data_IF_784389068978
#
_entry.id   IF_784389068978
#
_cell.length_a   1.000
_cell.length_b   1.000
_cell.length_c   1.000
_cell.angle_alpha   90.00
_cell.angle_beta   90.00
_cell.angle_gamma   90.00
#
_symmetry.space_group_name_H-M   'P 1'
#
loop_
_entity.id
_entity.type
_entity.pdbx_description
1 polymer ?
#
# COMPACT_ATOMS: atom_id res chain seq x y z
N UNK A 1 8.54 -4.62 67.94
CA UNK A 1 9.50 -4.02 67.03
C UNK A 1 9.82 -5.00 66.23
N UNK A 2 8.55 -5.30 65.40
CA UNK A 2 8.84 -6.35 64.04
C UNK A 2 8.92 -4.93 62.94
N UNK A 3 7.46 -4.00 63.28
CA UNK A 3 7.27 -3.57 62.13
C UNK A 3 7.78 -2.92 61.03
N UNK A 4 9.26 -1.99 61.20
CA UNK A 4 9.98 -1.23 60.82
C UNK A 4 11.05 -1.70 59.57
N UNK A 5 11.36 -2.88 59.69
CA UNK A 5 12.24 -3.83 58.80
C UNK A 5 11.46 -4.21 57.37
N UNK A 6 10.15 -4.26 57.49
CA UNK A 6 9.12 -4.61 56.36
C UNK A 6 9.19 -3.18 55.39
N UNK A 7 9.29 -2.23 55.52
CA UNK A 7 9.20 -1.15 54.65
C UNK A 7 10.32 -1.25 53.55
N UNK A 8 11.29 -0.70 54.00
CA UNK A 8 12.24 -1.13 52.39
C UNK A 8 12.48 -2.12 51.48
N UNK A 9 11.84 -3.59 51.91
CA UNK A 9 11.75 -4.61 51.40
C UNK A 9 10.69 -4.07 50.21
N UNK A 10 9.71 -3.47 50.60
CA UNK A 10 8.36 -3.91 49.99
C UNK A 10 8.66 -2.39 48.94
N UNK A 11 9.30 -1.41 49.10
CA UNK A 11 9.68 -0.57 48.41
C UNK A 11 10.63 -0.87 47.12
N UNK A 12 11.49 -1.65 47.65
CA UNK A 12 12.92 -2.29 46.42
C UNK A 12 11.94 -3.57 45.93
N UNK A 13 10.96 -3.79 46.08
CA UNK A 13 10.22 -5.46 45.51
C UNK A 13 9.71 -4.35 44.30
N UNK A 14 8.71 -3.12 44.69
CA UNK A 14 8.23 -2.56 43.90
C UNK A 14 9.22 -1.92 42.64
N UNK A 15 10.27 -1.37 43.11
CA UNK A 15 10.87 -0.66 41.96
C UNK A 15 11.72 -2.05 41.36
N UNK A 16 11.81 -3.26 41.72
CA UNK A 16 12.25 -4.11 40.77
C UNK A 16 11.13 -4.65 39.40
N UNK A 17 10.01 -4.42 40.18
CA UNK A 17 8.96 -4.78 39.43
C UNK A 17 8.50 -3.90 38.25
N UNK A 18 8.70 -2.51 38.57
CA UNK A 18 8.63 -1.42 37.51
C UNK A 18 9.47 -1.20 36.24
N UNK A 19 11.22 -1.77 36.86
CA UNK A 19 12.05 -1.90 35.88
C UNK A 19 11.91 -2.94 35.21
N UNK A 20 10.76 -4.10 35.74
CA UNK A 20 10.71 -5.29 34.53
C UNK A 20 9.58 -5.28 34.05
N UNK A 21 8.58 -4.26 34.04
CA UNK A 21 7.46 -3.95 33.28
C UNK A 21 8.00 -2.71 31.94
N UNK A 22 8.74 -1.83 32.12
CA UNK A 22 9.58 -1.05 31.20
C UNK A 22 10.49 -1.99 30.17
N UNK A 23 11.03 -2.82 29.85
CA UNK A 23 12.17 -4.07 29.13
C UNK A 23 11.08 -4.39 27.80
N UNK A 24 9.63 -4.39 28.13
CA UNK A 24 8.73 -5.01 27.05
C UNK A 24 8.49 -4.98 25.95
N UNK A 25 8.92 -3.28 25.33
CA UNK A 25 8.34 -2.88 23.95
C UNK A 25 9.48 -2.21 22.92
N UNK A 26 11.01 -2.71 23.53
CA UNK A 26 12.10 -2.35 22.88
C UNK A 26 12.07 -2.75 21.06
N UNK A 27 11.27 -4.32 21.29
CA UNK A 27 11.72 -4.43 19.88
C UNK A 27 10.79 -5.02 18.82
N UNK A 28 9.47 -4.18 19.50
CA UNK A 28 8.25 -4.06 17.98
C UNK A 28 8.71 -3.34 16.83
N UNK A 29 9.11 -3.38 15.94
CA UNK A 29 9.02 -3.12 14.82
C UNK A 29 7.89 -2.73 13.80
N UNK A 30 6.69 -1.94 13.72
CA UNK A 30 6.09 -2.08 12.51
C UNK A 30 6.41 -2.05 11.40
N UNK A 31 6.54 -3.03 10.70
CA UNK A 31 6.72 -3.54 9.61
C UNK A 31 7.58 -4.83 9.01
N UNK A 32 7.39 -5.22 7.77
CA UNK A 32 8.17 -6.79 7.94
C UNK A 32 9.46 -6.83 7.55
N UNK A 33 10.15 -5.83 8.00
CA UNK A 33 11.35 -5.91 8.20
C UNK A 33 12.28 -6.17 6.96
N UNK A 34 11.90 -6.70 5.91
CA UNK A 34 12.60 -6.80 5.18
C UNK A 34 12.99 -5.74 4.45
N UNK A 35 14.50 -6.14 4.28
CA UNK A 35 15.30 -4.91 3.03
C UNK A 35 15.22 -5.38 2.27
N UNK A 36 14.49 -4.44 1.00
CA UNK A 36 14.73 -5.15 -0.36
C UNK A 36 16.37 -5.22 -1.05
N UNK A 37 16.06 -5.72 -1.84
CA UNK A 37 17.60 -6.19 -2.36
C UNK A 37 18.54 -5.10 -3.47
N UNK A 38 17.64 -4.22 -3.54
CA UNK A 38 18.03 -3.18 -4.46
C UNK A 38 17.53 -2.00 -3.62
N UNK A 39 18.13 -1.07 -3.88
CA UNK A 39 18.26 0.52 -3.33
C UNK A 39 18.04 1.46 -4.05
N UNK A 40 18.37 1.80 -5.00
CA UNK A 40 17.61 2.24 -6.32
C UNK A 40 16.56 1.83 -7.31
N UNK A 41 15.41 2.70 -7.40
CA UNK A 41 14.16 2.16 -8.24
C UNK A 41 13.60 2.89 -9.24
N UNK A 42 13.44 2.40 -10.50
CA UNK A 42 13.04 3.03 -11.45
C UNK A 42 11.70 3.01 -11.68
N UNK A 43 10.73 3.50 -11.48
CA UNK A 43 9.26 3.45 -11.72
C UNK A 43 9.13 3.85 -13.34
N UNK A 44 9.29 2.96 -13.87
CA UNK A 44 8.27 3.14 -15.21
C UNK A 44 6.99 3.82 -15.84
N UNK A 45 6.19 4.57 -17.00
CA UNK A 45 5.10 5.60 -16.52
C UNK A 45 4.34 4.09 -16.63
N UNK A 46 3.33 4.10 -16.31
CA UNK A 46 2.44 2.60 -16.37
C UNK A 46 1.63 3.02 -17.61
N UNK A 47 1.80 1.52 -17.99
CA UNK A 47 1.03 1.19 -19.25
C UNK A 47 -0.77 1.17 -18.50
N UNK A 48 -1.99 1.78 -20.00
CA UNK A 48 -3.03 1.31 -19.38
C UNK A 48 -3.95 0.90 -20.82
N UNK A 49 -4.71 -0.17 -20.13
CA UNK A 49 -5.42 -1.38 -21.14
C UNK A 49 -6.42 -1.10 -21.37
N UNK A 50 -7.05 0.04 -20.30
CA UNK A 50 -8.63 0.01 -19.87
C UNK A 50 -8.94 1.47 -21.01
N UNK A 51 -10.29 1.29 -21.27
CA UNK A 51 -10.92 2.73 -21.17
C UNK A 51 -10.84 4.02 -20.86
N UNK A 52 -9.84 3.90 -19.18
CA UNK A 52 -10.18 5.08 -18.20
C UNK A 52 -8.02 5.78 -18.43
N UNK A 53 -8.54 6.90 -19.33
CA UNK A 53 -7.95 7.24 -20.28
C UNK A 53 -6.65 8.12 -18.98
N UNK A 54 -7.10 8.64 -17.70
CA UNK A 54 -6.53 9.43 -16.88
C UNK A 54 -6.12 8.13 -15.84
N UNK A 55 -6.52 7.45 -15.91
CA UNK A 55 -5.43 6.34 -14.61
C UNK A 55 -4.21 6.22 -14.78
N UNK A 56 -3.71 6.29 -16.10
CA UNK A 56 -2.12 5.83 -16.35
C UNK A 56 -1.44 7.24 -15.69
N UNK A 57 -1.66 8.57 -16.18
CA UNK A 57 -0.90 9.65 -15.36
C UNK A 57 -1.07 9.96 -13.98
N UNK A 58 -2.59 9.14 -13.74
CA UNK A 58 -2.64 9.25 -11.96
C UNK A 58 -1.64 8.15 -11.14
N UNK A 59 -2.29 6.79 -11.63
CA UNK A 59 -1.22 6.21 -11.06
C UNK A 59 0.28 6.22 -10.99
N UNK A 60 0.62 6.77 -12.64
CA UNK A 60 1.89 6.70 -12.28
C UNK A 60 2.70 7.75 -11.29
N UNK A 61 1.73 8.99 -11.08
CA UNK A 61 2.03 10.00 -10.31
C UNK A 61 1.84 9.41 -9.03
N UNK A 62 0.94 8.40 -8.68
CA UNK A 62 1.09 8.68 -7.09
C UNK A 62 2.15 7.11 -6.71
N UNK A 63 1.77 6.36 -7.41
CA UNK A 63 3.49 5.15 -7.28
C UNK A 63 4.63 6.01 -7.30
N UNK A 64 5.05 6.73 -7.81
CA UNK A 64 6.11 7.93 -7.64
C UNK A 64 6.20 9.19 -6.14
N UNK A 65 5.33 9.40 -5.83
CA UNK A 65 4.54 9.51 -4.56
C UNK A 65 4.92 8.78 -3.20
N UNK A 66 4.08 7.75 -3.72
CA UNK A 66 4.25 6.83 -2.61
C UNK A 66 6.07 6.29 -2.53
N UNK A 67 6.79 5.70 -3.87
CA UNK A 67 8.08 5.04 -3.72
C UNK A 67 8.84 6.27 -2.56
N UNK A 68 8.74 7.46 -3.39
CA UNK A 68 9.47 8.92 -2.44
C UNK A 68 9.31 8.98 -1.03
N UNK A 69 8.13 8.55 -0.66
CA UNK A 69 7.80 8.71 0.71
C UNK A 69 8.45 7.43 1.75
N UNK A 70 8.94 6.15 1.13
CA UNK A 70 9.68 4.70 1.76
C UNK A 70 10.84 5.30 1.50
N UNK A 71 11.46 5.24 3.15
CA UNK A 71 13.12 5.44 3.23
C UNK A 71 13.84 4.46 2.41
N UNK A 72 13.24 2.96 2.68
CA UNK A 72 13.95 2.07 2.11
C UNK A 72 14.47 2.38 0.57
N UNK A 73 13.80 2.99 -0.30
CA UNK A 73 14.68 3.05 -2.00
C UNK A 73 14.48 4.51 -2.03
N UNK A 74 15.46 4.77 -2.70
CA UNK A 74 15.29 6.17 -3.86
C UNK A 74 14.84 5.99 -5.29
N UNK A 75 14.14 6.55 -5.76
CA UNK A 75 13.70 6.49 -6.84
C UNK A 75 15.13 7.33 -8.12
N UNK A 76 14.80 7.12 -9.10
CA UNK A 76 15.78 6.68 -10.14
C UNK A 76 14.94 7.64 -11.19
N UNK A 77 15.86 8.66 -12.07
CA UNK A 77 14.80 9.28 -13.01
C UNK A 77 15.20 8.12 -14.61
N UNK A 78 15.89 7.22 -14.46
CA UNK A 78 16.02 6.17 -15.49
C UNK A 78 16.46 5.05 -15.46
N UNK A 79 15.79 4.09 -15.97
CA UNK A 79 16.53 2.49 -15.99
C UNK A 79 17.41 1.91 -15.32
N UNK A 80 18.75 3.07 -16.56
CA UNK A 80 20.21 2.91 -16.25
C UNK A 80 20.58 3.29 -14.92
N UNK A 81 20.21 4.11 -14.13
CA UNK A 81 20.56 4.81 -12.95
C UNK A 81 20.00 3.88 -11.48
N UNK A 82 18.61 2.64 -11.83
CA UNK A 82 18.48 2.24 -10.98
C UNK A 82 18.60 0.36 -11.44
N UNK A 83 18.68 0.22 -9.76
CA UNK A 83 19.21 -0.92 -9.52
C UNK A 83 18.02 -2.12 -10.24
N UNK A 84 16.83 -1.17 -9.86
CA UNK A 84 15.65 -2.28 -10.29
C UNK A 84 14.45 -1.51 -10.96
N UNK A 85 14.04 -1.63 -12.21
CA UNK A 85 12.55 -1.12 -12.76
C UNK A 85 11.49 -1.93 -12.82
N UNK A 86 10.65 -0.97 -12.05
CA UNK A 86 9.20 -1.57 -11.97
C UNK A 86 8.09 -1.01 -12.80
N UNK A 87 7.81 -2.45 -13.47
CA UNK A 87 6.86 -2.14 -14.65
C UNK A 87 5.23 -2.30 -13.92
N UNK A 88 4.46 -1.42 -14.41
CA UNK A 88 2.56 -1.66 -14.17
C UNK A 88 2.06 -1.48 -15.79
N UNK A 89 1.39 -2.22 -15.51
CA UNK A 89 0.15 -2.66 -16.48
C UNK A 89 -1.34 -2.62 -15.93
N UNK A 90 -2.32 -1.58 -16.29
CA UNK A 90 -3.31 -1.46 -15.73
C UNK A 90 -4.49 -2.31 -17.07
N UNK A 91 -5.24 -3.83 -16.83
CA UNK A 91 -5.19 -4.59 -17.22
C UNK A 91 -7.03 -3.90 -16.92
N UNK A 92 -7.56 -4.52 -15.89
CA UNK A 92 -9.06 -3.94 -15.57
C UNK A 92 -9.34 -3.23 -14.50
N UNK A 93 -10.19 -2.48 -15.43
CA UNK A 93 -11.50 -1.60 -14.57
C UNK A 93 -12.80 -2.06 -14.74
N UNK A 94 -13.87 -2.36 -13.60
CA UNK A 94 -14.93 -2.83 -13.82
C UNK A 94 -15.60 -2.03 -12.79
N UNK A 95 -17.18 -2.40 -12.94
CA UNK A 95 -18.35 -1.95 -11.90
C UNK A 95 -18.97 -2.94 -11.50
N UNK A 96 -19.09 -3.07 -10.26
CA UNK A 96 -20.47 -4.34 -9.92
C UNK A 96 -21.08 -3.70 -8.83
N UNK A 97 -22.54 -4.18 -9.50
CA UNK A 97 -23.72 -3.70 -8.27
C UNK A 97 -23.74 -3.74 -6.82
N UNK A 98 -23.41 -3.32 -6.33
CA UNK A 98 -23.09 -3.66 -4.21
C UNK A 98 -24.23 -3.21 -3.69
N UNK A 99 -24.93 -3.01 -3.90
CA UNK A 99 -26.85 -2.78 -3.38
C UNK A 99 -27.75 -1.68 -4.41
N UNK A 100 -29.10 -2.40 -4.52
CA UNK A 100 -29.91 -1.55 -5.15
C UNK A 100 -30.85 -1.29 -3.83
N UNK A 101 -32.19 0.13 -4.51
CA UNK A 101 -33.01 0.55 -3.23
C UNK A 101 -33.60 -0.38 -2.93
N UNK A 102 -34.52 -0.30 -1.99
CA UNK A 102 -35.81 -1.09 -1.61
C UNK A 102 -36.88 -0.28 -2.54
N UNK A 103 -37.74 -1.06 -3.27
CA UNK A 103 -38.79 -0.20 -3.93
C UNK A 103 -38.58 0.43 -5.07
N UNK A 104 -37.33 0.44 -5.48
CA UNK A 104 -36.71 0.72 -6.76
C UNK A 104 -35.84 -0.04 -7.81
N UNK A 105 -36.46 -0.67 -8.50
CA UNK A 105 -35.74 -2.11 -9.38
C UNK A 105 -34.86 -1.42 -10.39
N UNK A 106 -34.86 -0.19 -10.57
CA UNK A 106 -34.05 0.70 -11.82
C UNK A 106 -32.75 1.35 -11.03
N UNK A 107 -32.30 1.62 -9.77
CA UNK A 107 -31.20 2.55 -9.72
C UNK A 107 -30.64 1.91 -8.34
N UNK A 108 -29.16 1.42 -8.58
CA UNK A 108 -28.09 0.67 -8.02
C UNK A 108 -27.63 2.05 -7.19
N UNK A 109 -27.64 2.03 -5.69
CA UNK A 109 -27.55 3.13 -4.69
C UNK A 109 -25.74 2.85 -4.71
N UNK A 110 -25.60 1.90 -4.60
CA UNK A 110 -24.04 1.54 -4.47
C UNK A 110 -23.19 0.91 -5.24
N UNK A 111 -21.79 1.20 -5.57
CA UNK A 111 -21.55 0.21 -6.71
C UNK A 111 -20.25 0.16 -6.08
N UNK A 112 -19.17 -1.15 -6.42
CA UNK A 112 -18.14 -1.47 -6.25
C UNK A 112 -17.26 -1.27 -7.21
N UNK A 113 -15.99 -0.19 -7.32
CA UNK A 113 -15.67 0.23 -8.58
C UNK A 113 -14.13 -0.33 -8.20
N UNK A 114 -13.65 -1.28 -9.12
CA UNK A 114 -11.90 -2.31 -9.33
C UNK A 114 -11.16 -1.58 -10.51
N UNK A 115 -10.09 -1.57 -9.94
CA UNK A 115 -8.89 -1.35 -10.92
C UNK A 115 -7.94 -2.19 -10.29
N UNK A 116 -7.59 -3.36 -11.40
CA UNK A 116 -6.52 -3.98 -11.44
C UNK A 116 -5.26 -3.74 -12.15
N UNK A 117 -4.05 -3.85 -12.19
CA UNK A 117 -3.31 -4.21 -12.65
C UNK A 117 -2.24 -5.25 -12.18
N UNK A 118 -0.82 -5.66 -13.51
CA UNK A 118 -0.05 -6.40 -13.41
C UNK A 118 1.55 -5.46 -12.77
N UNK A 119 2.11 -6.03 -12.09
CA UNK A 119 3.06 -5.49 -11.48
C UNK A 119 4.13 -6.57 -11.65
N UNK A 120 5.31 -5.62 -12.38
CA UNK A 120 6.88 -6.46 -12.44
C UNK A 120 7.47 -6.25 -12.24
N UNK A 121 8.54 -6.21 -11.37
CA UNK A 121 9.81 -6.17 -11.15
C UNK A 121 11.21 -6.91 -11.31
N UNK A 122 11.91 -6.06 -12.02
CA UNK A 122 13.31 -6.91 -12.22
C UNK A 122 14.29 -6.21 -11.88
N UNK A 123 15.39 -7.02 -11.60
CA UNK A 123 16.76 -6.53 -11.54
C UNK A 123 17.52 -6.37 -12.74
N UNK A 124 18.18 -4.90 -12.66
CA UNK A 124 18.61 -4.09 -13.90
C UNK A 124 20.51 -4.44 -14.24
N UNK A 125 20.68 -5.21 -13.02
CA UNK A 125 21.96 -5.46 -13.38
C UNK A 125 21.51 -6.91 -13.90
N UNK A 126 20.74 -7.94 -13.33
CA UNK A 126 21.41 -9.37 -13.99
C UNK A 126 20.16 -9.67 -15.37
N UNK A 127 19.55 -8.27 -15.31
CA UNK A 127 18.10 -8.29 -16.39
C UNK A 127 17.16 -9.25 -16.45
N UNK A 128 16.76 -10.06 -14.83
CA UNK A 128 15.75 -11.16 -14.12
C UNK A 128 14.71 -10.27 -13.62
N UNK A 129 13.70 -10.92 -13.90
CA UNK A 129 12.33 -10.00 -13.00
C UNK A 129 12.63 -11.29 -11.65
N UNK A 130 12.21 -10.08 -10.67
CA UNK A 130 12.44 -10.67 -9.10
C UNK A 130 11.13 -11.13 -8.91
N UNK A 131 10.06 -10.85 -9.89
CA UNK A 131 8.80 -11.18 -10.00
C UNK A 131 8.27 -10.79 -11.37
N UNK A 132 6.99 -11.38 -11.65
CA UNK A 132 6.74 -11.16 -13.41
C UNK A 132 4.82 -11.26 -12.91
N UNK A 133 4.30 -10.08 -13.59
CA UNK A 133 2.68 -10.33 -13.85
C UNK A 133 1.95 -10.60 -12.36
N UNK A 134 2.69 -10.08 -11.33
CA UNK A 134 1.91 -10.32 -10.32
C UNK A 134 0.41 -9.71 -9.94
N UNK A 135 -0.34 -10.30 -9.79
CA UNK A 135 -1.89 -9.43 -9.99
C UNK A 135 -2.02 -8.27 -8.39
N UNK A 136 -2.16 -7.20 -8.78
CA UNK A 136 -2.82 -5.96 -7.58
C UNK A 136 -4.11 -5.59 -8.57
N UNK A 137 -4.98 -5.73 -6.89
CA UNK A 137 -6.63 -5.16 -7.00
C UNK A 137 -6.82 -4.08 -5.99
N UNK A 138 -7.35 -2.98 -6.27
CA UNK A 138 -7.84 -2.12 -5.60
C UNK A 138 -9.48 -1.65 -5.84
N UNK A 139 -10.09 -2.26 -4.66
CA UNK A 139 -11.53 -1.90 -4.58
C UNK A 139 -12.36 -0.73 -3.79
N UNK A 140 -12.89 -0.12 -4.05
CA UNK A 140 -14.06 1.02 -3.67
C UNK A 140 -15.39 0.86 -4.14
N UNK A 141 -16.07 1.21 -2.94
CA UNK A 141 -17.43 1.48 -2.85
C UNK A 141 -18.14 2.71 -2.95
N UNK A 142 -18.60 2.94 -3.99
CA UNK A 142 -19.17 4.01 -4.71
C UNK A 142 -20.47 4.51 -4.05
N UNK A 143 -21.11 5.54 -3.65
CA UNK A 143 -22.37 5.91 -3.43
C UNK A 143 -23.12 6.64 -4.62
N UNK A 144 -24.18 6.84 -5.19
CA UNK A 144 -24.83 7.24 -6.40
C UNK A 144 -25.53 8.34 -6.08
N UNK A 145 -25.49 9.10 -4.78
CA UNK A 145 -26.66 10.32 -4.35
C UNK A 145 -26.36 11.55 -4.70
N UNK A 146 -25.48 11.81 -5.54
CA UNK A 146 -24.85 12.95 -6.31
C UNK A 146 -24.58 12.31 -7.73
N UNK A 147 -24.61 11.62 -8.45
CA UNK A 147 -24.92 11.06 -9.49
C UNK A 147 -23.91 10.06 -9.81
N UNK A 148 -23.80 9.25 -10.52
CA UNK A 148 -22.86 8.01 -10.68
C UNK A 148 -21.68 8.55 -11.38
N UNK A 149 -21.23 9.31 -12.54
CA UNK A 149 -20.39 10.00 -12.97
C UNK A 149 -19.36 10.70 -12.35
N UNK A 150 -19.95 11.36 -11.78
CA UNK A 150 -19.25 12.15 -10.87
C UNK A 150 -18.65 11.40 -8.98
N UNK A 151 -19.56 10.77 -9.06
CA UNK A 151 -18.65 9.44 -7.89
C UNK A 151 -17.87 9.23 -8.50
N UNK A 152 -17.56 8.31 -9.63
CA UNK A 152 -16.61 7.76 -10.22
C UNK A 152 -15.24 8.65 -10.08
N UNK A 153 -15.50 9.89 -10.56
CA UNK A 153 -14.26 10.90 -10.66
C UNK A 153 -13.62 11.02 -9.55
N UNK A 154 -14.23 11.18 -8.25
CA UNK A 154 -13.73 11.25 -6.85
C UNK A 154 -13.47 10.26 -6.26
N UNK A 155 -13.55 9.21 -6.97
CA UNK A 155 -13.03 7.42 -6.56
C UNK A 155 -11.58 7.50 -6.88
N UNK A 156 -11.76 7.52 -8.13
CA UNK A 156 -10.70 7.57 -8.59
C UNK A 156 -8.96 7.94 -8.67
N UNK A 157 -9.02 8.91 -7.63
CA UNK A 157 -7.68 9.17 -7.15
C UNK A 157 -7.40 8.31 -5.67
N UNK A 158 -8.62 8.12 -5.15
CA UNK A 158 -8.76 6.87 -4.02
C UNK A 158 -8.19 5.47 -4.41
N UNK A 159 -8.94 5.04 -5.86
CA UNK A 159 -8.36 3.56 -6.32
C UNK A 159 -6.67 4.09 -6.53
N UNK A 160 -6.27 5.18 -7.12
CA UNK A 160 -5.15 5.11 -7.42
C UNK A 160 -4.03 5.23 -5.85
N UNK A 161 -4.47 5.61 -5.02
CA UNK A 161 -3.51 5.74 -3.99
C UNK A 161 -3.26 4.36 -3.17
N UNK A 162 -4.76 3.56 -3.29
CA UNK A 162 -4.85 2.03 -2.16
C UNK A 162 -3.95 1.05 -3.43
N UNK A 163 -4.12 1.69 -4.72
CA UNK A 163 -3.64 0.12 -5.71
C UNK A 163 -1.78 0.51 -5.70
N UNK A 164 -1.40 1.83 -5.40
CA UNK A 164 0.26 2.78 -5.21
C UNK A 164 0.40 1.71 -3.64
N UNK A 165 0.09 1.86 -2.86
CA UNK A 165 0.36 1.37 -1.84
C UNK A 165 0.07 -0.30 -1.98
N UNK A 166 -0.96 -0.65 -2.49
CA UNK A 166 -0.23 -2.20 -2.57
C UNK A 166 0.43 -2.31 -3.68
N UNK A 167 1.26 -1.82 -4.45
CA UNK A 167 2.19 -1.90 -5.24
C UNK A 167 3.66 -1.61 -4.46
N UNK A 168 3.56 -0.50 -3.63
CA UNK A 168 4.77 -0.69 -2.91
C UNK A 168 5.47 -1.93 -1.88
N UNK A 169 4.00 -2.15 -1.16
CA UNK A 169 4.28 -3.22 -0.37
C UNK A 169 4.72 -4.72 -0.96
N UNK A 170 3.67 -4.66 -2.37
CA UNK A 170 4.26 -5.82 -3.41
C UNK A 170 6.07 -6.19 -3.45
N UNK A 171 6.25 -4.73 -3.47
CA UNK A 171 7.64 -4.35 -4.03
C UNK A 171 8.71 -4.39 -3.50
N UNK A 172 8.12 -4.02 -2.22
CA UNK A 172 9.33 -3.81 -0.58
C UNK A 172 9.70 -5.25 0.12
N UNK A 173 8.35 -5.83 0.12
CA UNK A 173 7.96 -6.94 0.97
C UNK A 173 8.22 -7.88 0.45
N UNK A 174 9.12 -8.08 -0.73
CA UNK A 174 9.38 -9.49 -1.80
C UNK A 174 9.98 -10.44 -0.47
N UNK A 175 9.43 -11.61 -0.61
CA UNK A 175 10.17 -12.67 0.39
C UNK A 175 10.78 -13.93 -0.36
#
# INVERSE_FOLDING_TARGET
MVAQTFRPFVVLFSLLSCVMLASGCANYRLGTGATPTFRTLYVEPVTNKTLLPQAQALLTTRLRESFARDARVQLANSAGAADATLVIVINDYFRDVAAVREGDTGLARKFNVTLGAACTLRDNRSGQPIFENRPITAVREVFTDSGQLQAEYQTLPLLADALAAKVVHTALDVW
#
